data_IF_854394223624
#
_entry.id   IF_854394223624
#
_cell.length_a   1.000
_cell.length_b   1.000
_cell.length_c   1.000
_cell.angle_alpha   90.00
_cell.angle_beta   90.00
_cell.angle_gamma   90.00
#
_symmetry.space_group_name_H-M   'P 1'
#
loop_
_entity.id
_entity.type
_entity.pdbx_description
1 polymer ?
#
# COMPACT_ATOMS: atom_id res chain seq x y z
N UNK A 1 -10.49 -14.16 8.52
CA UNK A 1 -10.16 -13.73 7.26
C UNK A 1 -10.80 -12.44 7.50
N UNK A 2 -10.19 -11.59 6.51
CA UNK A 2 -9.83 -10.18 6.58
C UNK A 2 -11.16 -9.34 6.33
N UNK A 3 -11.67 -8.34 7.13
CA UNK A 3 -12.92 -8.03 7.12
C UNK A 3 -13.20 -6.47 6.36
N UNK A 4 -11.97 -5.76 6.53
CA UNK A 4 -12.09 -4.49 6.31
C UNK A 4 -10.56 -4.11 5.73
N UNK A 5 -10.52 -2.60 4.94
CA UNK A 5 -8.99 -2.04 4.73
C UNK A 5 -9.25 -0.47 5.70
N UNK A 6 -8.01 -0.33 5.80
CA UNK A 6 -7.67 0.90 6.61
C UNK A 6 -7.28 1.71 5.88
N UNK A 7 -7.55 2.65 5.62
CA UNK A 7 -7.21 4.08 5.10
C UNK A 7 -6.76 5.43 5.54
N UNK A 8 -5.41 5.17 5.82
CA UNK A 8 -4.65 6.26 6.69
C UNK A 8 -4.25 7.84 5.94
N UNK A 9 -4.64 8.70 6.83
CA UNK A 9 -4.07 10.22 5.77
C UNK A 9 -3.93 11.29 7.10
N UNK A 10 -3.63 12.41 6.42
CA UNK A 10 -3.24 13.52 7.18
C UNK A 10 -4.61 13.98 8.01
N UNK A 11 -4.76 14.52 9.20
CA UNK A 11 -5.59 14.90 10.14
C UNK A 11 -5.82 16.50 9.37
N UNK A 12 -7.31 16.88 9.06
CA UNK A 12 -7.70 17.75 8.26
C UNK A 12 -7.13 18.12 6.63
N UNK A 13 -6.92 17.45 6.59
CA UNK A 13 -6.89 16.92 5.01
C UNK A 13 -8.04 15.83 4.64
N UNK A 14 -8.32 15.66 3.23
CA UNK A 14 -9.44 15.02 2.41
C UNK A 14 -8.60 13.56 2.50
N UNK A 15 -9.46 12.31 3.03
CA UNK A 15 -8.70 11.42 2.06
C UNK A 15 -8.93 10.84 1.06
N UNK A 16 -8.14 9.86 0.55
CA UNK A 16 -8.00 9.36 -1.02
C UNK A 16 -7.85 10.06 -2.04
N UNK A 17 -6.63 10.94 -1.69
CA UNK A 17 -5.85 11.60 -2.60
C UNK A 17 -4.12 10.98 -2.84
N UNK A 18 -4.07 10.79 -4.20
CA UNK A 18 -3.26 10.32 -4.37
C UNK A 18 -1.97 11.45 -5.68
N UNK A 19 -0.75 11.34 -5.50
CA UNK A 19 -0.12 11.89 -6.46
C UNK A 19 -0.02 11.49 -8.00
N UNK A 20 -0.50 10.75 -8.23
CA UNK A 20 -0.77 9.64 -9.50
C UNK A 20 -2.38 10.60 -9.95
N UNK A 21 -2.59 11.42 -9.10
CA UNK A 21 -4.24 11.60 -9.93
C UNK A 21 -3.57 13.35 -10.14
N UNK A 22 -2.64 13.92 -9.89
CA UNK A 22 -2.25 15.28 -10.69
C UNK A 22 -0.90 15.39 -11.68
N UNK A 23 -0.87 16.35 -12.12
CA UNK A 23 0.48 16.61 -13.22
C UNK A 23 1.03 16.30 -12.46
N UNK A 24 2.50 16.23 -13.58
CA UNK A 24 3.65 15.94 -12.98
C UNK A 24 4.14 17.05 -12.26
N UNK A 25 4.12 18.32 -12.60
CA UNK A 25 4.24 19.67 -12.06
C UNK A 25 4.15 19.85 -10.73
N UNK A 26 2.38 19.55 -10.41
CA UNK A 26 1.83 19.80 -9.18
C UNK A 26 2.37 18.42 -8.08
N UNK A 27 2.49 17.39 -8.60
CA UNK A 27 3.12 16.12 -7.97
C UNK A 27 4.36 16.59 -7.43
N UNK A 28 5.35 16.82 -8.11
CA UNK A 28 6.69 17.24 -8.04
C UNK A 28 6.73 18.63 -6.72
N UNK A 29 5.66 19.82 -6.89
CA UNK A 29 5.88 20.73 -5.63
C UNK A 29 4.63 19.75 -4.55
N UNK A 30 4.31 19.15 -4.35
CA UNK A 30 3.49 18.69 -3.28
C UNK A 30 4.97 17.51 -2.59
N UNK A 31 5.51 16.87 -3.07
CA UNK A 31 6.89 16.18 -2.70
C UNK A 31 7.48 17.01 -2.02
N UNK A 32 8.34 18.05 -2.83
CA UNK A 32 9.23 18.98 -2.12
C UNK A 32 8.65 20.13 -1.23
N UNK A 33 7.14 19.87 -0.60
CA UNK A 33 6.76 20.28 0.53
C UNK A 33 6.60 19.55 1.42
N UNK A 34 6.76 17.91 1.28
CA UNK A 34 6.67 17.23 2.31
C UNK A 34 7.72 16.79 2.54
N UNK A 35 8.67 17.05 1.97
CA UNK A 35 10.38 16.94 2.05
C UNK A 35 10.96 17.28 3.73
N UNK A 36 11.19 16.61 4.36
CA UNK A 36 11.56 17.48 5.50
C UNK A 36 12.84 16.04 6.05
N UNK A 37 14.05 16.81 6.33
CA UNK A 37 15.03 16.04 6.60
C UNK A 37 15.56 14.86 8.05
N UNK A 38 14.11 14.23 7.56
CA UNK A 38 13.79 12.78 8.33
C UNK A 38 13.53 11.53 7.69
N UNK A 39 13.71 10.09 8.50
CA UNK A 39 13.42 8.89 7.76
C UNK A 39 12.41 8.68 7.10
N UNK A 40 10.80 9.36 7.52
CA UNK A 40 9.88 8.97 7.18
C UNK A 40 9.69 9.52 5.67
N UNK A 41 10.44 11.11 5.42
CA UNK A 41 9.95 12.21 4.72
C UNK A 41 11.23 11.99 3.79
N UNK A 42 12.48 11.48 3.63
CA UNK A 42 13.61 10.69 2.81
C UNK A 42 13.24 10.64 1.53
N UNK A 43 12.00 9.87 1.27
CA UNK A 43 11.50 9.19 -0.06
C UNK A 43 11.11 10.32 -0.79
N UNK A 44 11.21 11.89 -0.50
CA UNK A 44 10.89 12.97 -0.75
C UNK A 44 12.11 13.55 -1.44
N UNK A 45 13.55 13.18 -0.96
CA UNK A 45 14.55 13.98 -1.20
C UNK A 45 14.90 13.81 -2.99
N UNK A 46 14.84 12.96 -3.90
CA UNK A 46 14.90 12.84 -5.14
C UNK A 46 13.29 12.81 -5.40
N UNK A 47 12.38 14.06 -5.41
CA UNK A 47 11.33 13.94 -6.44
C UNK A 47 10.69 13.45 -7.15
N UNK A 48 11.67 14.03 -8.52
CA UNK A 48 11.64 13.39 -9.62
C UNK A 48 11.58 11.68 -9.94
N UNK A 49 12.63 11.55 -8.97
CA UNK A 49 12.99 9.65 -9.08
C UNK A 49 12.05 9.03 -8.47
N UNK A 50 11.55 9.48 -7.29
CA UNK A 50 10.36 9.13 -6.97
C UNK A 50 9.11 8.76 -7.51
N UNK A 51 8.75 9.97 -7.94
CA UNK A 51 7.22 10.17 -8.99
C UNK A 51 7.75 8.81 -10.34
N UNK A 52 8.92 8.92 -10.97
CA UNK A 52 9.35 7.45 -12.24
C UNK A 52 8.76 6.44 -11.25
N UNK A 53 9.27 6.24 -10.05
CA UNK A 53 9.45 4.92 -9.71
C UNK A 53 7.84 4.64 -9.40
N UNK A 54 7.08 5.38 -9.26
CA UNK A 54 6.03 4.93 -8.06
C UNK A 54 4.73 5.22 -9.76
N UNK A 55 5.28 5.72 -11.08
CA UNK A 55 4.88 5.44 -11.92
C UNK A 55 5.05 4.29 -12.47
N UNK A 56 6.22 3.24 -12.41
CA UNK A 56 6.81 2.28 -12.85
C UNK A 56 6.20 1.30 -12.05
N UNK A 57 6.01 1.14 -10.91
CA UNK A 57 5.29 0.21 -9.64
C UNK A 57 3.84 0.49 -10.12
N UNK A 58 3.26 1.20 -10.57
CA UNK A 58 1.60 1.48 -10.42
C UNK A 58 1.41 0.71 -11.68
N UNK A 59 2.15 0.89 -12.92
CA UNK A 59 2.04 0.20 -13.99
C UNK A 59 1.82 -1.59 -13.61
N UNK A 60 3.43 -1.69 -13.01
CA UNK A 60 3.66 -2.96 -12.41
C UNK A 60 2.74 -3.33 -12.32
N UNK A 61 1.86 -3.11 -10.94
CA UNK A 61 0.94 -3.80 -10.20
C UNK A 61 -0.27 -3.85 -10.89
N UNK A 62 -0.82 -2.93 -11.64
CA UNK A 62 -2.03 -2.75 -12.91
C UNK A 62 -1.60 -3.90 -13.21
N UNK A 63 -0.64 -4.38 -14.20
CA UNK A 63 -0.35 -5.33 -15.34
C UNK A 63 -0.88 -6.49 -14.84
N UNK A 64 -0.04 -6.65 -13.19
CA UNK A 64 0.28 -7.80 -12.80
C UNK A 64 -1.24 -8.05 -12.44
N UNK A 65 -1.90 -7.49 -12.06
CA UNK A 65 -3.41 -7.97 -11.45
C UNK A 65 -4.56 -8.05 -12.67
N UNK A 66 -4.42 -7.37 -13.91
CA UNK A 66 -5.25 -7.58 -14.45
C UNK A 66 -4.34 -9.34 -15.42
N UNK A 67 -3.24 -9.51 -15.35
CA UNK A 67 -2.74 -11.12 -15.87
C UNK A 67 -3.04 -11.89 -14.36
N UNK A 68 -3.90 -11.73 -13.58
CA UNK A 68 -4.34 -12.17 -12.47
C UNK A 68 -5.89 -12.51 -12.66
N UNK A 69 -6.44 -11.69 -13.12
CA UNK A 69 -7.98 -11.56 -14.05
C UNK A 69 -8.21 -10.28 -13.06
N UNK A 70 -7.67 -9.73 -12.37
CA UNK A 70 -8.12 -8.48 -12.00
C UNK A 70 -8.88 -7.22 -13.05
N UNK A 71 -9.85 -6.43 -12.59
CA UNK A 71 -10.16 -5.41 -13.56
C UNK A 71 -10.33 -4.07 -13.12
N UNK A 72 -9.42 -3.42 -13.17
CA UNK A 72 -8.76 -1.90 -13.00
C UNK A 72 -9.47 -0.88 -13.40
N UNK A 73 -10.65 0.06 -12.56
CA UNK A 73 -11.82 0.67 -13.43
C UNK A 73 -11.15 2.09 -13.06
N UNK A 74 -10.18 2.14 -12.12
CA UNK A 74 -9.57 3.88 -12.48
C UNK A 74 -7.86 3.65 -12.63
N UNK A 75 -7.33 4.65 -13.10
CA UNK A 75 -6.15 4.58 -14.00
C UNK A 75 -5.06 4.52 -13.09
N UNK A 76 -5.17 4.52 -11.27
CA UNK A 76 -4.03 4.48 -10.66
C UNK A 76 -4.81 3.99 -9.56
N UNK A 77 -4.16 3.25 -8.53
CA UNK A 77 -4.81 2.69 -7.29
C UNK A 77 -5.13 4.02 -6.19
N UNK A 78 -5.62 3.75 -5.02
CA UNK A 78 -6.13 4.10 -4.03
C UNK A 78 -5.38 3.30 -2.64
N UNK A 79 -4.56 3.57 -2.00
CA UNK A 79 -3.94 3.28 -0.88
C UNK A 79 -4.52 2.60 0.22
N UNK A 80 -4.46 1.21 0.74
CA UNK A 80 -4.78 1.32 1.90
C UNK A 80 -3.95 0.15 2.64
N UNK A 81 -4.42 -0.39 3.95
CA UNK A 81 -3.87 -1.85 4.57
C UNK A 81 -4.91 -2.49 4.83
N UNK A 82 -4.39 -3.39 4.37
CA UNK A 82 -5.45 -4.61 4.27
C UNK A 82 -5.80 -4.84 6.63
N UNK A 83 -6.78 -4.90 6.96
CA UNK A 83 -6.73 -5.18 8.28
C UNK A 83 -6.56 -3.75 8.93
N UNK A 84 -5.64 -3.38 9.83
CA UNK A 84 -4.70 -2.88 10.58
C UNK A 84 -3.21 -2.93 10.49
N UNK A 85 -2.39 -1.81 10.98
CA UNK A 85 -1.03 -1.65 11.17
C UNK A 85 -0.26 -1.28 12.06
N UNK A 86 -0.03 -1.95 12.86
CA UNK A 86 0.58 -1.23 14.44
C UNK A 86 2.02 -1.17 13.69
N UNK A 87 2.79 -1.21 12.79
CA UNK A 87 4.00 -0.70 12.09
C UNK A 87 3.84 0.87 11.97
N UNK A 88 2.28 0.87 11.32
CA UNK A 88 1.87 2.83 10.71
C UNK A 88 1.88 3.63 11.97
N UNK A 89 0.99 2.43 12.87
CA UNK A 89 0.42 3.35 13.90
C UNK A 89 1.40 3.71 14.95
N UNK A 90 2.31 3.29 14.94
CA UNK A 90 3.61 3.45 16.16
C UNK A 90 4.58 4.41 15.53
N UNK A 91 4.91 4.36 14.12
CA UNK A 91 5.66 5.17 13.59
C UNK A 91 5.18 6.67 12.67
N UNK A 92 3.83 6.54 12.78
CA UNK A 92 3.19 7.80 12.64
C UNK A 92 2.43 8.49 13.91
N UNK A 93 2.98 7.61 14.92
CA UNK A 93 2.42 8.40 16.60
C UNK A 93 2.89 9.75 16.31
N UNK A 94 3.66 10.43 16.43
CA UNK A 94 3.89 11.51 16.28
C UNK A 94 3.20 12.74 15.24
N UNK A 95 2.48 12.45 14.66
CA UNK A 95 1.55 12.62 13.13
C UNK A 95 0.24 12.78 13.41
N UNK A 96 -0.56 13.96 13.41
CA UNK A 96 -1.68 14.20 13.09
C UNK A 96 -2.44 13.18 12.43
N UNK A 97 -2.62 11.97 12.13
CA UNK A 97 -3.61 10.98 11.76
C UNK A 97 -4.73 10.53 11.85
N UNK A 98 -5.86 10.67 10.68
CA UNK A 98 -6.89 10.00 11.10
C UNK A 98 -6.91 8.32 10.29
N UNK A 99 -7.90 7.88 9.99
CA UNK A 99 -8.26 6.53 9.47
C UNK A 99 -9.53 6.54 8.93
N UNK A 100 -9.72 5.85 7.96
CA UNK A 100 -11.30 5.42 7.80
C UNK A 100 -11.30 3.93 7.45
N UNK A 101 -11.81 3.17 8.19
CA UNK A 101 -12.33 1.72 7.52
C UNK A 101 -12.95 1.47 6.90
N UNK A 102 -13.04 0.55 5.77
CA UNK A 102 -13.49 0.14 4.55
C UNK A 102 -14.13 -0.87 4.52
N UNK A 103 -15.01 -1.37 4.41
CA UNK A 103 -15.52 -2.96 5.03
C UNK A 103 -15.12 -3.42 3.09
N UNK A 104 -14.34 -4.65 3.52
CA UNK A 104 -14.10 -5.50 2.20
C UNK A 104 -15.18 -5.56 1.25
N UNK A 105 -16.27 -6.39 1.86
CA UNK A 105 -17.46 -6.25 1.15
C UNK A 105 -18.02 -5.26 0.14
N UNK A 106 -17.74 -4.32 0.06
CA UNK A 106 -18.15 -3.24 -0.63
C UNK A 106 -17.70 -3.00 -2.37
N UNK A 107 -16.59 -4.11 -2.07
CA UNK A 107 -15.48 -4.45 -3.18
C UNK A 107 -15.48 -6.15 -3.76
N UNK A 108 -14.96 -6.56 -4.54
CA UNK A 108 -14.91 -7.49 -5.37
C UNK A 108 -13.29 -7.91 -5.63
N UNK A 109 -13.14 -9.12 -5.97
CA UNK A 109 -11.68 -9.53 -5.96
C UNK A 109 -11.40 -8.86 -7.07
N UNK A 110 -12.12 -8.24 -8.09
CA UNK A 110 -11.24 -7.79 -9.46
C UNK A 110 -11.46 -5.91 -9.20
N UNK A 111 -11.36 -6.02 -8.14
CA UNK A 111 -11.44 -4.42 -7.32
C UNK A 111 -9.86 -3.84 -6.69
N UNK A 112 -9.26 -4.71 -5.88
CA UNK A 112 -8.54 -4.64 -5.19
C UNK A 112 -7.41 -6.13 -5.60
N UNK A 113 -5.81 -5.22 -5.33
CA UNK A 113 -5.18 -5.69 -5.33
C UNK A 113 -4.01 -5.77 -4.23
N UNK A 114 -3.40 -6.67 -3.54
CA UNK A 114 -2.48 -6.67 -2.69
C UNK A 114 -0.99 -6.72 -3.09
N UNK A 115 -0.04 -6.20 -1.71
CA UNK A 115 1.07 -6.34 -2.05
C UNK A 115 1.44 -6.83 -0.70
N UNK A 116 2.83 -7.32 -0.45
CA UNK A 116 3.40 -7.53 0.91
C UNK A 116 4.82 -7.40 0.65
N UNK A 117 5.75 -6.11 1.44
CA UNK A 117 5.33 -4.90 1.42
C UNK A 117 4.34 -4.15 0.75
N UNK A 118 5.00 -3.41 1.11
CA UNK A 118 4.25 -1.88 -0.18
C UNK A 118 4.54 -2.16 -1.39
N UNK A 119 4.00 -1.81 -2.47
CA UNK A 119 4.24 -1.85 -3.73
C UNK A 119 5.42 -1.57 -4.33
N UNK A 120 5.69 -0.16 -3.84
CA UNK A 120 7.46 0.12 -4.02
C UNK A 120 8.54 -0.80 -3.31
N UNK A 121 8.78 -1.06 -2.59
CA UNK A 121 9.55 -2.10 -2.13
C UNK A 121 9.36 -3.58 -2.52
N UNK A 122 8.27 -4.28 -2.47
CA UNK A 122 8.51 -5.24 -3.04
C UNK A 122 8.37 -5.50 -4.62
N UNK A 123 8.47 -4.26 -5.22
CA UNK A 123 9.13 -4.42 -6.67
C UNK A 123 10.59 -3.83 -6.87
N UNK A 124 11.37 -3.47 -6.26
CA UNK A 124 12.12 -3.03 -5.80
C UNK A 124 13.13 -4.34 -5.74
N UNK A 125 12.38 -4.92 -4.45
CA UNK A 125 13.05 -6.32 -4.16
C UNK A 125 13.22 -7.60 -4.99
N UNK A 126 11.60 -7.45 -5.80
CA UNK A 126 11.82 -8.34 -7.24
C UNK A 126 12.98 -8.48 -8.19
N UNK A 127 13.09 -7.29 -8.12
CA UNK A 127 14.69 -6.73 -9.54
C UNK A 127 15.60 -7.15 -9.12
N UNK A 128 15.86 -6.81 -7.55
CA UNK A 128 17.14 -7.53 -6.74
C UNK A 128 16.88 -8.97 -6.20
N UNK A 129 16.99 -9.77 -6.49
CA UNK A 129 16.54 -11.41 -6.07
C UNK A 129 17.83 -11.93 -5.06
N UNK A 130 18.93 -11.43 -5.49
CA UNK A 130 19.93 -11.18 -4.88
C UNK A 130 20.28 -10.54 -3.10
N UNK A 131 19.36 -9.82 -3.01
CA UNK A 131 19.37 -8.98 -1.66
C UNK A 131 19.12 -9.88 -1.11
N UNK A 132 19.67 -9.47 0.27
CA UNK A 132 19.82 -10.78 1.46
C UNK A 132 18.82 -10.19 1.80
N UNK A 133 17.52 -9.57 2.21
CA UNK A 133 15.94 -9.62 2.37
C UNK A 133 14.87 -10.15 1.12
N UNK A 134 15.73 -10.52 0.28
CA UNK A 134 14.92 -10.99 -0.95
C UNK A 134 13.90 -11.89 -0.13
N UNK A 135 12.96 -12.43 -0.32
CA UNK A 135 11.94 -13.43 -0.71
C UNK A 135 11.06 -13.98 -1.22
N UNK A 136 10.90 -14.87 -2.01
CA UNK A 136 10.84 -15.22 -3.23
C UNK A 136 9.14 -15.68 -3.05
N UNK A 137 8.75 -16.09 -1.54
CA UNK A 137 7.29 -16.23 -1.26
C UNK A 137 6.56 -14.60 -1.68
N UNK A 138 6.81 -13.41 -1.12
CA UNK A 138 6.21 -12.71 -1.18
C UNK A 138 7.25 -11.16 -2.10
N UNK A 139 7.92 -11.19 -2.38
CA UNK A 139 8.87 -10.02 -3.00
C UNK A 139 8.42 -10.03 -4.77
N UNK A 140 8.39 -9.27 -5.21
CA UNK A 140 8.14 -9.32 -6.50
C UNK A 140 6.59 -9.83 -6.99
N UNK A 141 5.72 -9.65 -6.04
CA UNK A 141 4.42 -10.49 -6.42
C UNK A 141 3.24 -9.54 -5.97
N UNK A 142 1.97 -10.01 -7.33
CA UNK A 142 0.79 -9.20 -6.49
C UNK A 142 -0.10 -10.58 -6.12
N UNK A 143 -0.83 -10.03 -5.26
CA UNK A 143 -2.34 -10.96 -4.66
C UNK A 143 -3.42 -10.66 -4.59
N UNK A 144 -4.49 -11.58 -5.00
CA UNK A 144 -5.71 -11.01 -4.50
C UNK A 144 -6.33 -11.20 -3.87
N UNK A 145 -7.31 -11.15 -3.22
CA UNK A 145 -7.85 -11.26 -1.70
C UNK A 145 -8.10 -12.97 -1.05
N UNK A 146 -8.52 -13.56 -1.92
CA UNK A 146 -8.14 -15.40 -2.01
C UNK A 146 -6.82 -15.91 -1.65
N UNK A 147 -5.46 -15.07 -2.61
CA UNK A 147 -4.21 -15.61 -2.28
C UNK A 147 -4.14 -15.12 -1.08
N UNK A 148 -4.37 -13.43 -0.56
CA UNK A 148 -4.14 -12.66 1.02
C UNK A 148 -4.19 -13.75 2.07
N UNK A 149 -5.62 -14.12 1.34
CA UNK A 149 -6.78 -14.77 2.98
C UNK A 149 -5.89 -15.99 2.95
N UNK A 150 -5.54 -17.01 2.18
CA UNK A 150 -4.71 -18.20 2.05
C UNK A 150 -3.12 -18.07 2.52
N UNK A 151 -2.41 -16.96 2.13
CA UNK A 151 -1.14 -16.62 3.07
C UNK A 151 -1.73 -16.18 4.33
N UNK A 152 -2.30 -15.90 4.84
CA UNK A 152 -2.76 -14.99 6.25
C UNK A 152 -3.17 -16.93 7.00
N UNK A 153 -3.67 -17.63 6.25
CA UNK A 153 -4.30 -18.89 7.14
C UNK A 153 -2.71 -19.86 6.83
N UNK A 154 -2.11 -19.59 6.41
CA UNK A 154 -0.82 -20.38 6.92
C UNK A 154 0.07 -20.27 7.70
N UNK A 155 0.35 -18.97 7.28
CA UNK A 155 1.50 -17.86 8.13
C UNK A 155 0.64 -17.76 9.51
N UNK A 156 0.09 -17.00 9.63
CA UNK A 156 -0.77 -16.28 10.39
C UNK A 156 -1.18 -14.91 10.01
N UNK A 157 -2.03 -14.40 10.72
CA UNK A 157 -2.39 -12.85 10.57
C UNK A 157 -1.36 -12.06 10.64
N UNK A 158 -0.71 -10.60 10.45
CA UNK A 158 -0.14 -10.03 10.53
C UNK A 158 -0.46 -9.40 12.12
N UNK A 159 -0.99 -9.60 12.38
CA UNK A 159 -2.10 -8.79 13.57
C UNK A 159 -1.19 -9.56 15.55
N UNK A 160 -1.34 -10.29 14.89
CA UNK A 160 -0.97 -11.49 16.69
C UNK A 160 0.24 -11.42 16.85
N UNK A 161 1.02 -10.63 17.65
CA UNK A 161 1.97 -10.51 18.16
C UNK A 161 3.49 -11.90 18.46
N UNK A 162 2.34 -12.72 18.59
CA UNK A 162 2.88 -14.13 18.81
C UNK A 162 2.98 -15.11 17.45
N UNK A 163 2.44 -14.85 16.29
CA UNK A 163 2.25 -15.34 15.18
C UNK A 163 3.05 -14.72 14.08
N UNK A 164 4.31 -14.15 14.36
CA UNK A 164 5.21 -13.88 13.46
C UNK A 164 6.01 -14.30 13.14
N UNK A 165 5.34 -15.86 12.21
CA UNK A 165 6.36 -17.00 11.86
C UNK A 165 6.97 -16.20 10.12
N UNK A 166 5.79 -15.37 10.24
CA UNK A 166 6.43 -14.18 8.71
C UNK A 166 7.38 -13.18 8.90
N UNK A 167 7.86 -13.06 10.40
CA UNK A 167 8.58 -12.09 10.76
C UNK A 167 9.94 -12.59 11.06
N UNK A 168 10.24 -13.54 11.62
CA UNK A 168 11.56 -14.29 12.34
C UNK A 168 12.32 -14.49 11.19
N UNK A 169 12.69 -13.22 10.46
CA UNK A 169 14.39 -13.19 9.61
C UNK A 169 13.58 -11.90 8.37
N UNK A 170 12.50 -11.14 8.56
CA UNK A 170 12.65 -10.19 7.51
C UNK A 170 13.08 -8.73 7.58
N UNK A 171 14.50 -8.69 8.65
CA UNK A 171 14.42 -6.99 8.80
C UNK A 171 13.71 -6.39 9.02
N UNK A 172 14.02 -4.63 9.24
CA UNK A 172 13.63 -4.11 10.07
C UNK A 172 12.30 -3.23 9.64
N UNK A 173 12.16 -3.34 8.93
CA UNK A 173 11.44 -2.24 8.03
C UNK A 173 10.06 -1.88 7.52
N UNK A 174 9.21 -3.11 7.04
CA UNK A 174 7.56 -2.62 6.79
C UNK A 174 6.93 -4.02 7.00
N UNK A 175 5.76 -3.94 8.35
CA UNK A 175 4.88 -5.21 8.61
C UNK A 175 3.78 -4.44 8.04
N UNK A 176 3.17 -4.70 6.85
CA UNK A 176 1.65 -4.63 6.27
C UNK A 176 1.56 -4.91 5.11
N UNK A 177 0.59 -5.41 5.32
CA UNK A 177 -0.12 -5.76 3.26
C UNK A 177 -0.74 -4.22 3.12
N UNK A 178 -0.07 -3.63 2.02
CA UNK A 178 -1.27 -2.65 1.14
C UNK A 178 -2.11 -3.39 0.05
N UNK A 179 -3.05 -2.67 0.18
CA UNK A 179 -4.27 -2.76 -0.48
C UNK A 179 -4.31 -1.70 -1.72
N UNK A 180 -3.93 -2.18 -2.90
CA UNK A 180 -4.35 -1.12 -3.76
C UNK A 180 -5.87 -1.51 -4.60
N UNK A 181 -6.40 -0.39 -4.61
CA UNK A 181 -7.69 0.13 -4.88
C UNK A 181 -8.10 0.73 -6.15
N UNK A 182 -8.50 -0.25 -7.12
CA UNK A 182 -8.69 0.22 -8.69
C UNK A 182 -10.25 0.51 -8.67
N UNK A 183 -10.82 -0.10 -7.98
CA UNK A 183 -12.39 1.29 -7.84
C UNK A 183 -12.69 2.20 -6.91
N UNK A 184 -12.53 3.35 -7.54
CA UNK A 184 -13.00 4.43 -6.43
C UNK A 184 -14.11 4.90 -6.08
N UNK A 185 -15.34 4.31 -7.25
CA UNK A 185 -16.80 4.52 -7.04
C UNK A 185 -17.34 4.32 -5.29
N UNK A 186 -16.89 2.99 -4.80
CA UNK A 186 -17.44 3.12 -3.34
C UNK A 186 -17.13 4.00 -2.40
N UNK A 187 -15.63 4.54 -2.67
CA UNK A 187 -14.61 5.20 -1.26
C UNK A 187 -15.28 6.22 -1.75
N UNK A 188 -16.55 6.68 -2.95
CA UNK A 188 -17.42 8.09 -2.69
C UNK A 188 -17.94 8.58 -1.82
N UNK A 189 -18.73 7.41 -0.90
CA UNK A 189 -19.54 7.67 0.02
C UNK A 189 -18.79 7.91 1.18
N UNK A 190 -17.29 7.88 1.38
CA UNK A 190 -16.28 8.55 2.31
C UNK A 190 -15.67 9.67 2.45
N UNK A 191 -16.07 10.66 0.94
CA UNK A 191 -15.46 11.96 1.29
C UNK A 191 -16.20 12.76 2.03
N UNK A 192 -18.13 12.57 2.35
CA UNK A 192 -18.51 13.72 3.29
C UNK A 192 -18.78 13.34 4.41
N UNK A 193 -17.87 12.09 5.23
CA UNK A 193 -17.95 11.89 6.54
C UNK A 193 -17.35 12.89 7.44
N UNK A 194 -17.43 13.90 8.10
CA UNK A 194 -16.32 14.48 8.84
C UNK A 194 -16.61 13.66 10.46
#
# INVERSE_FOLDING_TARGET
MFEFLTHYYKQGDLPFRSLSALTDSEALKIMESLYEDNPLAERFKEPVQYLNNRKQTEKWVRDEFIAKGGQPKDEYPLYAVLGYSNWIENHLSSFDIDRIHIPLSIFTELDISFTYPDSMVTYLLGMDKHAVYYQPEYHGKIFTLSEVNLLANMYGAPEEKWRTALLEGMGPYIEYIEAQIWNHKPLLAYLGTR
#
